data_IF_821983295250
#
_entry.id   IF_821983295250
#
_cell.length_a   1.000
_cell.length_b   1.000
_cell.length_c   1.000
_cell.angle_alpha   90.00
_cell.angle_beta   90.00
_cell.angle_gamma   90.00
#
_symmetry.space_group_name_H-M   'P 1'
#
loop_
_entity.id
_entity.type
_entity.pdbx_description
1 polymer ?
#
# COMPACT_ATOMS: atom_id res chain seq x y z
N UNK A 1 7.72 -0.96 5.63
CA UNK A 1 9.27 -0.62 6.22
C UNK A 1 9.45 -0.41 7.00
N UNK A 2 10.97 -0.51 7.53
CA UNK A 2 11.65 0.55 8.69
C UNK A 2 11.38 1.46 9.29
N UNK A 3 10.74 2.79 8.14
CA UNK A 3 10.40 3.67 8.53
C UNK A 3 8.66 3.69 9.84
N UNK A 4 8.18 2.59 9.45
CA UNK A 4 6.96 2.09 10.37
C UNK A 4 7.31 1.76 11.27
N UNK A 5 8.09 0.64 11.64
CA UNK A 5 8.51 -0.01 12.73
C UNK A 5 9.22 0.97 13.50
N UNK A 6 10.36 2.31 13.11
CA UNK A 6 10.39 3.13 14.17
C UNK A 6 9.12 3.91 13.94
N UNK A 7 8.47 4.60 13.65
CA UNK A 7 7.17 4.91 13.82
C UNK A 7 6.21 3.90 15.19
N UNK A 8 6.40 2.77 14.87
CA UNK A 8 5.57 1.70 16.13
C UNK A 8 6.25 2.06 17.42
N UNK A 9 7.75 2.23 17.52
CA UNK A 9 8.09 2.38 19.07
C UNK A 9 8.18 3.98 19.31
N UNK A 10 7.79 4.80 18.20
CA UNK A 10 7.22 6.53 18.83
C UNK A 10 5.86 6.85 18.25
N UNK A 11 4.73 6.36 19.18
CA UNK A 11 3.59 6.52 18.66
C UNK A 11 3.18 7.95 18.76
N UNK A 12 3.94 8.92 19.78
CA UNK A 12 3.97 9.78 19.67
C UNK A 12 3.92 10.67 17.95
N UNK A 13 5.00 10.09 17.39
CA UNK A 13 5.12 10.66 15.91
C UNK A 13 3.99 10.00 15.31
N UNK A 14 3.34 9.17 15.41
CA UNK A 14 2.19 9.42 14.80
C UNK A 14 1.38 10.05 14.02
N UNK A 15 0.99 10.72 15.62
CA UNK A 15 0.02 11.83 15.76
C UNK A 15 0.64 13.25 15.23
N UNK A 16 2.28 13.16 14.92
CA UNK A 16 2.63 14.58 14.21
C UNK A 16 2.83 14.09 13.29
N UNK A 17 2.56 13.42 12.37
CA UNK A 17 2.81 13.40 10.90
C UNK A 17 1.75 14.35 9.98
N UNK A 18 2.49 14.33 8.79
CA UNK A 18 1.92 15.53 8.12
C UNK A 18 0.52 15.10 7.62
N UNK A 19 -0.23 16.13 7.40
CA UNK A 19 -1.73 15.60 6.89
C UNK A 19 -1.64 14.90 5.55
N UNK A 20 -2.37 13.67 5.39
CA UNK A 20 -1.94 13.35 4.13
C UNK A 20 -1.26 12.43 3.83
N UNK A 21 -0.11 12.40 4.90
CA UNK A 21 0.44 11.35 4.50
C UNK A 21 0.21 9.98 4.52
N UNK A 22 0.62 9.05 3.92
CA UNK A 22 0.54 7.71 3.09
C UNK A 22 1.12 6.88 3.91
N UNK A 23 0.57 5.77 4.49
CA UNK A 23 1.06 4.63 5.17
C UNK A 23 0.97 3.56 4.84
N UNK A 24 1.96 2.46 4.50
CA UNK A 24 1.87 1.08 3.59
C UNK A 24 2.41 0.04 4.43
N UNK A 25 1.62 -0.73 5.32
CA UNK A 25 1.60 -1.25 5.86
C UNK A 25 1.24 -2.86 5.65
N UNK A 26 2.52 -3.87 5.68
CA UNK A 26 1.55 -4.97 5.83
C UNK A 26 1.09 -5.21 7.10
N UNK A 27 0.45 -6.66 7.45
CA UNK A 27 -0.39 -6.83 8.59
C UNK A 27 0.40 -6.49 9.95
N UNK A 28 1.46 -7.43 9.90
CA UNK A 28 2.70 -7.39 11.07
C UNK A 28 3.05 -6.11 11.62
N UNK A 29 3.16 -4.75 10.15
CA UNK A 29 3.57 -3.62 10.75
C UNK A 29 2.66 -2.83 11.19
N UNK A 30 1.29 -2.94 10.91
CA UNK A 30 -0.02 -2.35 11.23
C UNK A 30 -0.05 -2.87 12.89
N UNK A 31 0.09 -4.32 13.13
CA UNK A 31 -0.16 -4.43 14.54
C UNK A 31 0.70 -4.43 15.56
N UNK A 32 1.99 -3.48 15.00
CA UNK A 32 2.99 -3.20 16.08
C UNK A 32 2.44 -1.47 16.36
N UNK A 33 1.64 -1.11 15.56
CA UNK A 33 1.96 0.22 15.49
C UNK A 33 -0.15 0.51 16.56
N UNK A 34 -0.76 -0.12 16.20
CA UNK A 34 -2.11 -0.77 17.05
C UNK A 34 -2.55 -1.54 17.79
N UNK A 35 -1.70 -2.60 18.09
CA UNK A 35 -1.70 -3.94 18.85
C UNK A 35 -2.07 -4.92 18.11
N UNK A 36 -2.13 -6.39 18.73
CA UNK A 36 -2.50 -7.49 18.21
C UNK A 36 -4.01 -7.31 17.59
N UNK A 37 -4.31 -8.26 16.57
CA UNK A 37 -5.67 -7.97 16.06
C UNK A 37 -6.00 -10.20 16.22
N UNK A 38 -7.11 -10.11 15.96
CA UNK A 38 -7.53 -11.26 16.59
C UNK A 38 -7.94 -11.90 14.87
N UNK A 39 -8.54 -11.20 13.82
CA UNK A 39 -8.69 -11.44 12.72
C UNK A 39 -8.97 -10.10 11.87
N UNK A 40 -9.04 -10.56 10.76
CA UNK A 40 -9.01 -9.49 9.43
C UNK A 40 -9.88 -8.21 9.74
N UNK A 41 -10.94 -8.52 10.02
CA UNK A 41 -11.95 -7.17 10.43
C UNK A 41 -11.73 -6.37 11.24
N UNK A 42 -10.69 -7.07 12.56
CA UNK A 42 -10.65 -6.02 13.89
C UNK A 42 -9.37 -5.50 13.03
N UNK A 43 -8.39 -6.15 12.15
CA UNK A 43 -7.49 -5.20 12.00
C UNK A 43 -7.56 -3.94 10.70
N UNK A 44 -8.54 -4.02 10.22
CA UNK A 44 -9.22 -3.37 9.29
C UNK A 44 -9.64 -1.81 9.97
N UNK A 45 -10.56 -2.53 10.98
CA UNK A 45 -11.32 -1.22 11.97
C UNK A 45 -10.22 -1.07 13.02
N UNK A 46 -9.26 -0.96 13.13
CA UNK A 46 -7.93 -0.61 14.23
C UNK A 46 -6.88 0.40 12.53
N UNK A 47 -7.00 -0.15 11.57
CA UNK A 47 -6.46 1.08 10.65
C UNK A 47 -7.42 1.44 10.34
N UNK A 48 -8.61 1.64 10.61
CA UNK A 48 -9.80 2.79 10.05
C UNK A 48 -9.35 4.21 11.17
N UNK A 49 -9.16 3.40 12.54
CA UNK A 49 -8.87 4.25 13.55
C UNK A 49 -7.91 5.27 13.48
N UNK A 50 -6.77 4.50 13.43
CA UNK A 50 -5.42 4.65 13.32
C UNK A 50 -5.34 5.77 12.09
N UNK A 51 -5.82 5.42 10.81
CA UNK A 51 -6.37 6.44 9.76
C UNK A 51 -6.99 7.51 9.91
N UNK A 52 -7.91 7.46 11.26
CA UNK A 52 -8.98 8.97 11.62
C UNK A 52 -7.99 9.67 12.22
N UNK A 53 -7.54 9.06 13.51
CA UNK A 53 -6.64 9.48 14.39
C UNK A 53 -5.46 10.53 14.05
N UNK A 54 -4.48 9.84 13.31
CA UNK A 54 -3.54 10.24 12.86
C UNK A 54 -3.64 11.01 11.45
N UNK A 55 -4.80 11.47 10.76
CA UNK A 55 -4.62 12.26 9.78
C UNK A 55 -4.47 11.85 8.62
N UNK A 56 -4.08 10.47 8.47
CA UNK A 56 -3.64 9.85 7.41
C UNK A 56 -3.74 9.09 7.08
N UNK A 57 -3.54 8.30 5.34
CA UNK A 57 -4.19 7.62 4.86
C UNK A 57 -3.25 6.42 4.81
N UNK A 58 -3.92 5.04 4.97
CA UNK A 58 -3.21 3.83 5.48
C UNK A 58 -3.71 2.60 4.15
N UNK A 59 -2.61 2.27 3.71
CA UNK A 59 -2.72 1.28 2.59
C UNK A 59 -2.72 -0.26 3.35
N UNK A 60 -3.44 -0.49 4.00
CA UNK A 60 -2.87 -1.82 4.49
C UNK A 60 -3.24 -3.15 3.51
N UNK A 61 -1.88 -3.30 3.15
CA UNK A 61 -1.39 -4.79 2.02
C UNK A 61 -1.96 -5.99 2.49
N UNK A 62 -2.57 -6.24 1.50
CA UNK A 62 -2.54 -8.09 1.59
C UNK A 62 -3.53 -8.64 0.25
N UNK A 63 -4.12 -9.62 0.21
CA UNK A 63 -5.10 -10.58 -1.26
C UNK A 63 -5.56 -9.20 -2.08
N UNK A 64 -6.48 -8.31 -0.83
CA UNK A 64 -7.09 -7.01 -1.77
C UNK A 64 -6.58 -6.06 -0.54
N UNK A 65 -5.65 -5.74 -1.07
CA UNK A 65 -5.26 -4.35 -0.15
C UNK A 65 -6.02 -3.39 0.19
N UNK A 66 -6.37 -2.88 1.35
CA UNK A 66 -7.47 -1.90 1.77
C UNK A 66 -7.18 -0.38 1.70
N UNK A 67 -7.48 0.39 0.83
CA UNK A 67 -7.02 2.00 1.15
C UNK A 67 -8.07 2.72 1.84
N UNK A 68 -7.63 3.14 3.12
CA UNK A 68 -8.35 3.72 4.18
C UNK A 68 -8.14 5.54 4.12
N UNK A 69 -8.88 6.30 3.98
CA UNK A 69 -8.69 7.69 4.32
C UNK A 69 -9.22 8.05 5.78
N UNK A 70 -8.89 9.32 5.98
CA UNK A 70 -9.13 9.64 7.43
C UNK A 70 -10.25 10.00 7.76
N UNK A 71 -11.18 10.42 6.50
CA UNK A 71 -12.48 10.27 6.53
C UNK A 71 -13.58 8.78 6.60
N UNK A 72 -12.71 7.92 6.71
CA UNK A 72 -13.21 6.76 7.18
C UNK A 72 -14.18 5.79 5.44
N UNK A 73 -13.22 6.68 4.72
CA UNK A 73 -13.78 6.00 3.33
C UNK A 73 -13.02 4.68 3.26
N UNK A 74 -13.16 3.27 2.45
CA UNK A 74 -12.16 2.03 2.33
C UNK A 74 -12.34 1.63 0.95
N UNK A 75 -11.78 1.86 0.58
CA UNK A 75 -11.69 1.05 -0.89
C UNK A 75 -10.69 -0.62 -0.99
N UNK A 76 -10.95 -0.94 -1.91
CA UNK A 76 -10.76 -2.73 -2.11
C UNK A 76 -9.68 -2.46 -3.18
N UNK A 77 -8.76 -2.99 -3.40
CA UNK A 77 -7.72 -2.97 -4.73
C UNK A 77 -7.80 -5.03 -5.24
N UNK A 78 -8.34 -4.58 -6.38
CA UNK A 78 -8.86 -5.93 -6.76
C UNK A 78 -7.41 -6.83 -7.87
N UNK A 79 -6.71 -5.72 -7.93
CA UNK A 79 -5.24 -6.10 -8.29
C UNK A 79 -4.24 -7.00 -7.63
N UNK A 80 -3.48 -7.47 -8.37
CA UNK A 80 -1.61 -8.44 -7.65
C UNK A 80 -2.48 -9.66 -7.10
N UNK A 81 -1.26 -10.45 -7.36
CA UNK A 81 -1.20 -12.01 -7.27
C UNK A 81 0.06 -12.46 -5.79
N UNK A 82 -0.18 -13.30 -5.32
CA UNK A 82 0.54 -14.14 -4.36
C UNK A 82 2.32 -14.03 -4.26
N UNK A 83 2.75 -14.17 -6.40
CA UNK A 83 3.24 -14.16 -6.37
C UNK A 83 4.77 -12.56 -6.22
N UNK A 84 3.65 -11.53 -5.99
CA UNK A 84 4.25 -10.06 -5.38
C UNK A 84 4.62 -10.10 -4.08
N UNK A 85 4.45 -11.24 -2.95
CA UNK A 85 4.51 -11.21 -1.61
C UNK A 85 6.34 -11.80 -1.54
N UNK A 86 7.18 -11.01 -2.78
CA UNK A 86 8.68 -11.17 -2.33
C UNK A 86 9.40 -9.84 -1.76
N UNK A 87 10.76 -9.65 -1.37
CA UNK A 87 11.10 -8.53 -0.50
C UNK A 87 11.48 -7.11 -1.78
N UNK A 88 11.37 -6.46 -1.45
CA UNK A 88 11.17 -4.96 -2.37
C UNK A 88 10.03 -4.67 -3.13
N UNK A 89 8.57 -5.50 -2.91
CA UNK A 89 7.59 -5.63 -3.31
C UNK A 89 6.74 -4.00 -2.68
N UNK A 90 6.69 -3.93 -1.70
CA UNK A 90 6.36 -2.75 -1.03
C UNK A 90 7.07 -1.49 -1.45
N UNK A 91 8.60 -1.64 -1.67
CA UNK A 91 9.52 -0.28 -2.04
C UNK A 91 8.93 -0.04 -3.20
N UNK A 92 8.46 -0.59 -4.13
CA UNK A 92 8.26 -0.44 -5.42
C UNK A 92 6.73 0.22 -5.31
N UNK A 93 5.57 -0.29 -4.68
CA UNK A 93 4.53 0.43 -4.26
C UNK A 93 4.49 1.96 -3.87
N UNK A 94 5.84 2.01 -2.94
CA UNK A 94 5.82 3.13 -2.32
C UNK A 94 6.78 4.31 -3.64
N UNK A 95 7.74 4.07 -3.99
CA UNK A 95 8.14 4.19 -5.00
C UNK A 95 7.20 5.09 -6.43
N UNK A 96 6.06 4.38 -6.59
CA UNK A 96 4.63 4.46 -7.50
C UNK A 96 4.20 5.34 -7.03
N UNK A 97 3.82 5.56 -5.74
CA UNK A 97 2.78 6.19 -4.88
C UNK A 97 3.59 8.14 -5.07
N UNK A 98 4.70 7.52 -4.88
CA UNK A 98 5.53 8.88 -4.59
C UNK A 98 5.69 9.94 -5.87
N UNK A 99 5.72 8.99 -6.39
CA UNK A 99 6.08 9.62 -7.96
C UNK A 99 4.92 10.44 -8.67
N UNK A 100 3.94 9.62 -7.97
CA UNK A 100 2.06 10.24 -8.57
C UNK A 100 2.12 11.59 -7.55
N UNK A 101 2.23 11.32 -6.14
CA UNK A 101 2.46 12.48 -5.14
C UNK A 101 2.93 13.58 -5.76
N UNK A 102 4.11 13.24 -6.12
CA UNK A 102 5.67 14.30 -7.11
C UNK A 102 4.52 15.05 -8.07
N UNK A 103 4.13 14.51 -9.03
CA UNK A 103 3.17 14.69 -10.28
C UNK A 103 1.93 15.72 -9.74
N UNK A 104 1.66 15.57 -8.41
CA UNK A 104 0.32 16.68 -8.03
C UNK A 104 -1.04 15.85 -7.80
N UNK A 105 -0.80 14.87 -7.86
CA UNK A 105 -2.54 13.87 -7.97
C UNK A 105 -2.50 14.07 -6.03
N UNK A 106 -3.79 14.35 -6.00
CA UNK A 106 -4.30 14.03 -4.95
C UNK A 106 -3.76 13.31 -3.48
N UNK A 107 -4.01 12.96 -2.61
CA UNK A 107 -3.16 11.97 -2.03
C UNK A 107 -4.16 10.32 -2.02
N UNK A 108 -5.67 11.12 -1.63
CA UNK A 108 -6.44 9.44 -2.36
C UNK A 108 -6.43 9.11 -3.46
N UNK A 109 -5.91 10.31 -4.23
CA UNK A 109 -5.82 9.90 -5.81
C UNK A 109 -4.59 8.57 -6.15
N UNK A 110 -3.52 9.34 -5.41
CA UNK A 110 -1.70 8.45 -5.67
C UNK A 110 -2.47 7.23 -5.02
N UNK A 111 -3.02 7.12 -3.96
CA UNK A 111 -2.89 6.07 -2.94
C UNK A 111 -3.55 4.47 -4.22
N UNK A 112 -5.06 5.59 -4.10
CA UNK A 112 -5.31 4.59 -5.71
C UNK A 112 -4.98 3.73 -6.63
N UNK A 113 -5.06 4.87 -7.61
CA UNK A 113 -3.89 4.86 -8.67
C UNK A 113 -2.77 3.87 -8.69
N UNK A 114 -1.58 4.78 -7.36
CA UNK A 114 -0.29 3.64 -7.11
C UNK A 114 -0.79 2.21 -6.65
N UNK A 115 -2.02 1.92 -6.13
CA UNK A 115 -1.98 0.51 -5.70
C UNK A 115 -2.03 -0.30 -6.44
N UNK A 116 -3.75 0.06 -7.81
CA UNK A 116 -3.90 -0.40 -9.05
C UNK A 116 -2.92 -0.62 -10.00
N UNK A 117 -2.50 0.23 -9.96
CA UNK A 117 -0.84 0.21 -11.35
C UNK A 117 -0.05 -0.64 -11.00
N UNK A 118 0.75 -0.86 -9.22
CA UNK A 118 1.04 -1.62 -8.76
C UNK A 118 0.90 -3.21 -8.68
N UNK A 119 -0.37 -3.43 -8.69
CA UNK A 119 -0.76 -4.81 -8.56
C UNK A 119 -0.89 -5.43 -9.74
N UNK A 120 -1.69 -4.36 -10.52
CA UNK A 120 -1.75 -4.58 -12.33
C UNK A 120 -0.04 -5.05 -12.65
N UNK A 121 0.66 -4.13 -12.40
CA UNK A 121 2.24 -4.58 -12.98
C UNK A 121 2.60 -5.86 -12.68
N UNK A 122 2.35 -6.06 -11.31
CA UNK A 122 2.75 -7.44 -10.54
C UNK A 122 1.56 -8.62 -11.52
N UNK A 123 0.50 -8.54 -12.00
CA UNK A 123 -0.25 -9.54 -12.73
C UNK A 123 0.38 -9.82 -13.99
N UNK A 124 1.08 -8.80 -14.38
CA UNK A 124 1.83 -8.73 -15.90
C UNK A 124 2.58 -9.65 -15.64
N UNK A 125 3.72 -9.04 -14.82
CA UNK A 125 4.72 -9.68 -14.44
C UNK A 125 4.44 -11.44 -14.18
N UNK A 126 3.57 -11.36 -13.40
CA UNK A 126 2.98 -13.33 -12.96
C UNK A 126 3.30 -14.06 -14.82
N UNK A 127 1.89 -13.21 -15.23
CA UNK A 127 1.37 -14.09 -16.67
C UNK A 127 3.33 -14.02 -18.18
N UNK A 128 4.28 -13.37 -17.19
CA UNK A 128 5.68 -13.54 -18.14
C UNK A 128 6.33 -14.80 -17.52
N UNK A 129 6.33 -14.57 -16.22
CA UNK A 129 7.52 -15.65 -15.46
C UNK A 129 7.25 -16.50 -14.45
N UNK A 130 5.74 -16.15 -14.31
CA UNK A 130 4.93 -17.14 -13.30
C UNK A 130 5.24 -16.75 -11.94
N UNK A 131 4.10 -17.11 -10.41
CA UNK A 131 4.27 -16.37 -9.31
C UNK A 131 5.93 -16.49 -8.99
N UNK A 132 6.53 -17.84 -8.68
CA UNK A 132 7.26 -18.22 -8.18
C UNK A 132 8.66 -18.33 -7.93
N UNK A 133 9.26 -17.45 -9.30
CA UNK A 133 10.36 -16.58 -9.79
C UNK A 133 10.12 -15.12 -9.89
N UNK A 134 8.96 -14.41 -9.74
CA UNK A 134 8.71 -13.64 -9.75
C UNK A 134 9.98 -12.44 -8.66
N UNK A 135 10.45 -11.00 -8.67
CA UNK A 135 11.14 -10.63 -8.27
C UNK A 135 10.70 -8.95 -7.86
N UNK A 136 11.01 -8.35 -7.24
CA UNK A 136 10.51 -6.52 -7.73
C UNK A 136 10.82 -6.00 -8.69
N UNK A 137 11.93 -6.45 -9.59
CA UNK A 137 12.47 -5.72 -10.49
C UNK A 137 11.27 -6.14 -11.35
N UNK A 138 11.06 -7.31 -11.79
CA UNK A 138 9.87 -7.86 -12.51
C UNK A 138 8.67 -6.71 -12.66
N UNK A 139 8.41 -6.55 -11.53
CA UNK A 139 7.02 -5.54 -10.95
C UNK A 139 7.44 -4.46 -11.92
N UNK A 140 9.04 -3.55 -11.28
CA UNK A 140 9.05 -2.01 -12.27
C UNK A 140 9.17 -2.39 -13.50
N UNK A 141 9.87 -3.44 -14.35
CA UNK A 141 9.88 -3.50 -15.22
C UNK A 141 8.59 -3.64 -16.15
N UNK A 142 7.35 -3.99 -15.16
CA UNK A 142 6.17 -4.22 -16.04
C UNK A 142 5.02 -3.57 -15.79
N UNK A 143 5.61 -1.78 -15.13
CA UNK A 143 4.85 -0.92 -14.85
C UNK A 143 4.61 -0.15 -16.08
N UNK A 144 5.20 0.29 -17.12
CA UNK A 144 4.77 1.03 -18.26
C UNK A 144 4.08 0.24 -19.18
N UNK A 145 3.90 -1.22 -19.31
CA UNK A 145 2.92 -2.14 -19.60
C UNK A 145 1.58 -1.69 -18.51
N UNK A 146 1.26 -1.84 -17.88
CA UNK A 146 0.42 -1.68 -16.34
C UNK A 146 -0.21 -0.33 -16.87
N UNK A 147 0.53 0.78 -17.07
CA UNK A 147 0.17 1.75 -17.55
C UNK A 147 -0.50 1.95 -18.63
N UNK A 148 -0.26 1.16 -19.72
CA UNK A 148 -1.08 1.28 -21.47
C UNK A 148 -2.32 0.51 -21.12
N UNK A 149 -2.02 -0.33 -20.22
CA UNK A 149 -3.32 -1.21 -20.27
C UNK A 149 -4.63 -0.36 -19.67
N UNK A 150 -4.52 0.86 -18.92
CA UNK A 150 -5.57 1.82 -18.60
C UNK A 150 -5.50 2.95 -18.96
N UNK A 151 -4.96 3.48 -20.00
CA UNK A 151 -4.57 4.54 -20.86
C UNK A 151 -5.36 4.29 -22.12
N UNK A 152 -5.31 3.09 -22.53
CA UNK A 152 -6.33 3.17 -23.73
C UNK A 152 -7.89 2.51 -23.01
#
# INVERSE_FOLDING_TARGET
ADALNILANHRHALTTLPKGSILTPHPKELERMVGKCQNSYERLMKACELAHTAKVHIILKGAYSAIITPEGKCFFNPTGNPGMATGGSGDVLTGVILALLAQGYPTEEAAKIGTYIHGLAGDVAQKKQGMIGMIASDIITCLPTAWRLVSE
#
